data_IF_752211651581
#
_entry.id   IF_752211651581
#
_cell.length_a   1.000
_cell.length_b   1.000
_cell.length_c   1.000
_cell.angle_alpha   90.00
_cell.angle_beta   90.00
_cell.angle_gamma   90.00
#
_symmetry.space_group_name_H-M   'P 1'
#
loop_
_entity.id
_entity.type
_entity.pdbx_description
1 polymer ?
#
# COMPACT_ATOMS: atom_id res chain seq x y z
N UNK A 1 12.80 -39.12 45.81
CA UNK A 1 12.14 -38.69 45.51
C UNK A 1 12.53 -37.33 44.80
N UNK A 2 12.70 -36.99 43.72
CA UNK A 2 12.81 -36.10 42.55
C UNK A 2 11.55 -35.23 42.22
N UNK A 3 11.74 -34.22 42.74
CA UNK A 3 10.41 -33.32 42.57
C UNK A 3 10.26 -33.17 41.15
N UNK A 4 9.53 -33.06 40.47
CA UNK A 4 9.26 -33.10 38.86
C UNK A 4 8.94 -31.88 38.75
N UNK A 5 9.09 -30.51 39.25
CA UNK A 5 8.86 -29.36 38.80
C UNK A 5 9.72 -28.40 38.30
N UNK A 6 11.26 -29.16 38.66
CA UNK A 6 12.51 -28.12 38.01
C UNK A 6 12.92 -28.28 36.24
N UNK A 7 11.73 -29.26 36.26
CA UNK A 7 12.40 -29.80 34.07
C UNK A 7 11.23 -28.60 33.27
N UNK A 8 10.33 -28.15 33.36
CA UNK A 8 9.44 -27.17 32.52
C UNK A 8 9.85 -25.61 32.34
N UNK A 9 10.36 -25.12 33.31
CA UNK A 9 11.01 -23.75 33.12
C UNK A 9 11.92 -23.53 32.30
N UNK A 10 13.01 -24.36 32.66
CA UNK A 10 14.36 -24.10 31.76
C UNK A 10 13.64 -24.25 29.93
N UNK A 11 12.86 -25.32 29.69
CA UNK A 11 12.63 -25.37 28.84
C UNK A 11 11.92 -24.41 27.75
N UNK A 12 11.12 -23.12 28.34
CA UNK A 12 10.50 -22.09 28.59
C UNK A 12 11.79 -20.67 28.34
N UNK A 13 12.47 -20.98 29.15
CA UNK A 13 13.58 -20.12 29.14
C UNK A 13 14.36 -20.01 27.37
N UNK A 14 14.77 -21.54 27.36
CA UNK A 14 15.56 -21.65 25.99
C UNK A 14 14.73 -21.21 24.55
N UNK A 15 13.56 -21.66 24.54
CA UNK A 15 12.17 -20.91 23.30
C UNK A 15 12.25 -19.81 23.50
N UNK A 16 12.01 -18.63 24.61
CA UNK A 16 12.18 -17.35 24.74
C UNK A 16 13.45 -16.64 23.84
N UNK A 17 14.71 -17.44 24.21
CA UNK A 17 16.08 -17.20 23.96
C UNK A 17 15.71 -17.09 22.94
N UNK A 18 15.17 -18.12 21.75
CA UNK A 18 15.79 -18.60 20.53
C UNK A 18 15.10 -17.63 19.51
N UNK A 19 13.71 -17.22 19.96
CA UNK A 19 12.44 -16.32 19.77
C UNK A 19 13.25 -14.88 19.72
N UNK A 20 13.58 -14.43 20.43
CA UNK A 20 14.35 -13.31 20.65
C UNK A 20 15.55 -12.85 20.10
N UNK A 21 16.18 -14.05 19.80
CA UNK A 21 17.34 -13.64 19.36
C UNK A 21 16.98 -13.91 17.59
N UNK A 22 15.95 -15.08 17.28
CA UNK A 22 15.18 -14.90 15.90
C UNK A 22 14.81 -13.42 15.53
N UNK A 23 14.13 -12.99 15.84
CA UNK A 23 13.49 -11.99 15.71
C UNK A 23 14.79 -10.68 15.88
N UNK A 24 15.45 -10.10 16.83
CA UNK A 24 16.31 -9.49 16.46
C UNK A 24 17.20 -10.02 15.09
N UNK A 25 17.65 -10.85 14.59
CA UNK A 25 18.52 -10.88 13.34
C UNK A 25 17.24 -10.53 12.48
N UNK A 26 15.91 -10.89 12.21
CA UNK A 26 15.31 -10.54 11.33
C UNK A 26 14.80 -9.61 11.11
N UNK A 27 15.02 -8.56 12.37
CA UNK A 27 14.41 -7.16 12.30
C UNK A 27 15.97 -6.31 12.11
N UNK A 28 16.94 -6.98 11.73
CA UNK A 28 18.10 -5.87 10.90
C UNK A 28 17.56 -6.09 9.90
N UNK A 29 16.98 -7.06 8.94
CA UNK A 29 16.71 -7.13 7.71
C UNK A 29 15.35 -6.90 7.02
N UNK A 30 15.76 -5.86 5.83
CA UNK A 30 14.55 -5.55 4.91
C UNK A 30 14.60 -5.89 4.02
N UNK A 31 12.85 -6.03 3.46
CA UNK A 31 12.74 -6.93 1.91
C UNK A 31 11.99 -6.16 1.10
N UNK A 32 12.10 -6.09 -0.37
CA UNK A 32 11.10 -5.36 -0.99
C UNK A 32 9.63 -6.17 -1.17
N UNK A 33 8.60 -6.48 -0.49
CA UNK A 33 7.79 -6.81 -0.78
C UNK A 33 6.47 -6.53 -1.78
N UNK A 34 6.70 -7.34 -3.01
CA UNK A 34 5.58 -7.29 -4.00
C UNK A 34 4.42 -7.76 -3.99
N UNK A 35 3.27 -7.20 -4.08
CA UNK A 35 1.67 -7.37 -3.98
C UNK A 35 1.66 -8.77 -4.64
N UNK A 36 1.49 -9.12 -6.29
CA UNK A 36 1.42 -10.19 -6.84
C UNK A 36 1.72 -11.88 -5.94
N UNK A 37 2.96 -11.70 -5.72
CA UNK A 37 3.58 -12.66 -4.87
C UNK A 37 3.02 -12.98 -3.45
N UNK A 38 3.41 -11.79 -3.37
CA UNK A 38 3.01 -11.59 -1.64
C UNK A 38 1.75 -13.01 -1.22
N UNK A 39 0.47 -13.25 -2.22
CA UNK A 39 -0.29 -14.30 -1.96
C UNK A 39 0.14 -15.51 -1.82
N UNK A 40 1.04 -15.98 -2.68
CA UNK A 40 1.77 -17.27 -2.76
C UNK A 40 1.85 -18.12 -1.70
N UNK A 41 1.82 -19.23 -1.39
CA UNK A 41 2.34 -20.25 -0.30
C UNK A 41 3.99 -19.81 0.13
N UNK A 42 4.54 -19.73 -1.52
CA UNK A 42 5.80 -19.99 -1.22
C UNK A 42 6.78 -18.92 -0.72
N UNK A 43 5.92 -17.72 -0.93
CA UNK A 43 6.48 -16.25 -0.60
C UNK A 43 7.69 -15.82 0.19
N UNK A 44 6.52 -16.27 1.48
CA UNK A 44 7.43 -16.47 2.61
C UNK A 44 9.04 -17.02 3.18
N UNK A 45 9.05 -17.86 2.31
CA UNK A 45 10.68 -18.64 1.91
C UNK A 45 11.45 -17.43 1.10
N UNK A 46 10.21 -16.98 -0.51
CA UNK A 46 11.37 -16.32 -1.49
C UNK A 46 12.08 -15.39 -0.90
N UNK A 47 11.31 -14.48 0.52
CA UNK A 47 11.51 -13.25 0.51
C UNK A 47 12.37 -13.41 1.60
N UNK A 48 12.32 -15.08 2.38
CA UNK A 48 13.57 -14.83 3.44
C UNK A 48 15.05 -15.18 2.93
N UNK A 49 15.18 -15.94 1.38
CA UNK A 49 16.11 -16.23 0.71
C UNK A 49 16.95 -15.10 0.45
N UNK A 50 15.25 -14.19 -0.25
CA UNK A 50 16.07 -12.98 -1.47
C UNK A 50 16.55 -11.86 -0.02
N UNK A 51 15.99 -11.77 1.29
CA UNK A 51 16.48 -10.65 2.21
C UNK A 51 18.29 -11.54 2.84
N UNK A 52 18.53 -12.88 2.71
CA UNK A 52 19.86 -13.35 3.19
C UNK A 52 20.83 -13.09 2.49
N UNK A 53 20.40 -13.30 0.96
CA UNK A 53 21.27 -12.58 -0.01
C UNK A 53 21.58 -11.50 -0.91
N UNK A 54 22.33 -10.96 0.02
CA UNK A 54 22.97 -9.44 0.38
C UNK A 54 23.55 -9.35 -0.50
N UNK A 55 24.64 -9.83 -1.54
CA UNK A 55 25.35 -9.59 -2.57
C UNK A 55 24.82 -9.29 -4.06
N UNK A 56 23.09 -10.11 -3.83
CA UNK A 56 22.37 -10.45 -5.02
C UNK A 56 22.96 -11.29 -5.80
N UNK A 57 23.40 -12.36 -5.21
CA UNK A 57 24.43 -13.44 -5.98
C UNK A 57 23.63 -14.28 -6.51
N UNK A 58 21.85 -14.54 -6.86
CA UNK A 58 20.65 -15.34 -6.63
C UNK A 58 20.97 -16.55 -6.11
N UNK A 59 21.71 -16.97 -5.57
CA UNK A 59 21.71 -18.18 -5.15
C UNK A 59 22.03 -18.58 -3.06
N UNK A 60 21.45 -19.31 -2.81
CA UNK A 60 21.93 -19.18 -1.47
C UNK A 60 21.51 -20.76 -0.75
N UNK A 61 22.69 -20.98 0.46
CA UNK A 61 22.92 -22.04 0.82
C UNK A 61 22.50 -22.14 2.12
N UNK A 62 21.49 -23.03 2.58
CA UNK A 62 20.90 -22.46 4.19
C UNK A 62 20.87 -23.84 5.03
N UNK A 63 21.17 -24.16 6.08
CA UNK A 63 20.83 -24.83 6.79
C UNK A 63 18.99 -25.39 7.26
N UNK A 64 18.72 -26.90 6.54
CA UNK A 64 17.04 -26.67 6.72
C UNK A 64 16.76 -26.25 8.23
N UNK A 65 17.37 -26.97 9.46
CA UNK A 65 16.38 -26.25 10.70
C UNK A 65 16.80 -24.78 10.94
N UNK A 66 17.25 -23.94 10.50
CA UNK A 66 17.19 -22.25 10.34
C UNK A 66 16.57 -21.67 9.80
N UNK A 67 16.16 -22.61 8.30
CA UNK A 67 14.80 -21.82 7.07
C UNK A 67 13.56 -22.42 8.08
N UNK A 68 13.66 -23.55 8.88
CA UNK A 68 12.01 -23.74 9.68
C UNK A 68 12.00 -22.71 10.81
N UNK A 69 12.85 -22.56 11.46
CA UNK A 69 12.98 -21.47 12.72
C UNK A 69 12.92 -19.92 12.56
N UNK A 70 13.38 -19.57 11.07
CA UNK A 70 12.76 -18.45 11.04
C UNK A 70 11.20 -18.44 10.19
N UNK A 71 10.73 -19.68 9.37
CA UNK A 71 9.71 -19.58 8.66
C UNK A 71 8.22 -20.09 9.68
N UNK A 72 8.72 -20.75 11.09
CA UNK A 72 7.81 -21.74 12.11
C UNK A 72 7.25 -22.72 11.07
N UNK A 73 7.72 -23.40 10.71
CA UNK A 73 7.35 -24.34 9.85
C UNK A 73 7.77 -25.75 9.53
N UNK A 74 6.79 -26.67 9.46
CA UNK A 74 7.82 -28.35 9.17
C UNK A 74 8.24 -27.95 7.79
N UNK A 75 9.53 -29.37 8.07
CA UNK A 75 10.24 -29.84 6.75
C UNK A 75 8.91 -29.69 5.96
N UNK A 76 8.44 -30.72 5.41
CA UNK A 76 7.71 -30.72 4.83
C UNK A 76 6.50 -29.87 3.65
N UNK A 77 6.52 -28.48 5.08
CA UNK A 77 5.85 -27.66 4.12
C UNK A 77 6.74 -26.18 3.43
N UNK A 78 8.20 -26.93 3.91
CA UNK A 78 9.46 -26.21 3.01
C UNK A 78 9.81 -26.80 2.01
N UNK A 79 9.55 -27.87 1.19
CA UNK A 79 9.63 -28.74 0.35
C UNK A 79 9.03 -28.66 -0.39
N UNK A 80 7.59 -28.64 -0.08
CA UNK A 80 6.09 -27.84 -0.66
C UNK A 80 6.44 -26.56 -1.11
N UNK A 81 6.83 -25.67 -0.43
CA UNK A 81 6.79 -24.32 -1.25
C UNK A 81 7.91 -24.27 -2.17
N UNK A 82 9.36 -25.30 -2.01
CA UNK A 82 10.11 -25.22 -2.67
C UNK A 82 9.65 -25.60 -4.83
N UNK A 83 8.91 -26.88 -3.83
CA UNK A 83 8.20 -26.99 -5.44
C UNK A 83 7.02 -26.39 -6.13
N UNK A 84 6.17 -25.76 -4.95
CA UNK A 84 5.52 -24.85 -5.74
C UNK A 84 5.92 -23.49 -6.13
N UNK A 85 7.21 -23.03 -5.69
CA UNK A 85 8.31 -21.87 -5.65
C UNK A 85 8.73 -21.98 -7.61
N UNK A 86 8.92 -23.15 -7.31
CA UNK A 86 9.75 -23.37 -9.04
C UNK A 86 8.70 -23.42 -9.92
N UNK A 87 7.51 -24.17 -9.62
CA UNK A 87 6.66 -24.09 -10.84
C UNK A 87 6.08 -22.59 -11.03
N UNK A 88 6.36 -21.92 -10.35
CA UNK A 88 5.77 -20.49 -10.23
C UNK A 88 7.32 -19.36 -10.96
N UNK A 89 7.58 -20.21 -10.86
CA UNK A 89 9.45 -19.43 -11.34
C UNK A 89 9.74 -18.96 -10.03
N UNK A 90 9.50 -18.39 -9.05
CA UNK A 90 10.30 -17.72 -7.95
C UNK A 90 11.59 -18.62 -7.69
N UNK A 91 11.77 -20.00 -7.94
CA UNK A 91 12.69 -20.54 -7.17
C UNK A 91 13.42 -21.01 -8.98
N UNK A 92 14.73 -21.05 -9.47
CA UNK A 92 15.02 -21.48 -10.72
C UNK A 92 15.32 -23.10 -10.77
N UNK A 93 15.74 -23.52 -9.68
CA UNK A 93 16.13 -25.10 -9.06
C UNK A 93 16.44 -24.87 -7.55
N UNK A 94 16.69 -25.60 -6.92
CA UNK A 94 16.74 -26.04 -5.60
C UNK A 94 17.30 -27.31 -5.41
N UNK A 95 18.35 -27.92 -4.43
CA UNK A 95 18.72 -28.82 -4.16
C UNK A 95 19.29 -29.39 -2.24
N UNK A 96 18.55 -30.43 -2.16
CA UNK A 96 18.59 -30.61 -0.62
C UNK A 96 19.90 -31.51 -0.54
N UNK A 97 20.63 -31.44 0.32
CA UNK A 97 21.63 -32.72 0.87
C UNK A 97 22.20 -32.41 2.06
N UNK A 98 22.26 -33.81 3.05
CA UNK A 98 22.56 -33.47 4.12
C UNK A 98 22.13 -32.27 5.39
N UNK A 99 21.16 -31.99 5.60
CA UNK A 99 19.94 -31.28 5.84
C UNK A 99 20.34 -29.82 5.67
N UNK A 100 21.07 -29.70 4.29
CA UNK A 100 21.33 -28.58 3.69
C UNK A 100 20.17 -27.99 2.25
N UNK A 101 20.00 -26.66 2.39
CA UNK A 101 19.23 -26.56 1.49
C UNK A 101 19.58 -25.57 0.56
N UNK A 102 20.44 -25.85 -0.84
CA UNK A 102 20.48 -24.66 -1.56
C UNK A 102 19.91 -24.58 -2.84
N UNK A 103 19.17 -23.26 -2.64
CA UNK A 103 18.16 -22.33 -3.92
C UNK A 103 18.87 -21.59 -4.41
N UNK A 104 18.45 -21.75 -5.51
CA UNK A 104 18.72 -20.79 -6.60
C UNK A 104 17.49 -19.86 -6.94
N UNK A 105 17.61 -18.55 -6.77
CA UNK A 105 16.48 -17.71 -6.97
C UNK A 105 15.85 -17.35 -8.44
N UNK A 106 14.55 -17.49 -8.52
CA UNK A 106 14.22 -17.32 -9.96
C UNK A 106 14.14 -15.52 -10.19
N UNK A 107 14.12 -15.53 -11.41
CA UNK A 107 14.03 -13.97 -12.05
C UNK A 107 12.44 -13.46 -12.08
N UNK A 108 12.49 -11.91 -11.55
CA UNK A 108 10.83 -11.32 -11.80
C UNK A 108 10.42 -11.60 -12.86
N UNK A 109 10.60 -12.05 -13.97
CA UNK A 109 10.03 -11.75 -15.20
C UNK A 109 9.62 -13.20 -15.39
N UNK A 110 9.89 -14.17 -14.60
CA UNK A 110 9.60 -15.45 -14.79
C UNK A 110 8.48 -15.96 -13.76
N UNK A 111 8.03 -15.19 -12.83
CA UNK A 111 6.82 -15.55 -12.08
C UNK A 111 5.93 -14.29 -12.56
N UNK A 112 6.03 -13.20 -12.87
CA UNK A 112 4.90 -13.01 -13.95
C UNK A 112 4.63 -14.05 -14.72
N UNK A 113 5.46 -14.45 -15.83
CA UNK A 113 5.05 -15.03 -16.95
C UNK A 113 4.22 -15.98 -16.37
N UNK A 114 5.08 -16.64 -15.35
CA UNK A 114 4.05 -18.18 -15.16
C UNK A 114 2.71 -18.04 -14.17
N UNK A 115 2.38 -16.92 -13.94
CA UNK A 115 1.48 -16.49 -12.98
C UNK A 115 0.59 -15.85 -13.79
N UNK A 116 0.58 -15.59 -15.22
CA UNK A 116 -0.18 -14.68 -16.39
C UNK A 116 -0.58 -13.20 -15.60
N UNK A 117 0.94 -12.56 -15.12
CA UNK A 117 0.56 -11.36 -14.30
C UNK A 117 1.35 -10.38 -15.54
N UNK A 118 0.65 -9.25 -15.64
CA UNK A 118 1.17 -7.74 -16.46
C UNK A 118 2.43 -7.27 -16.03
N UNK A 119 1.83 -7.36 -14.38
CA UNK A 119 3.14 -6.33 -13.72
C UNK A 119 2.86 -7.44 -12.25
N UNK A 120 4.32 -6.84 -11.41
CA UNK A 120 4.10 -7.65 -10.01
C UNK A 120 3.50 -6.87 -9.01
N UNK A 121 2.60 -5.88 -9.33
CA UNK A 121 2.00 -4.94 -8.31
C UNK A 121 2.73 -3.82 -7.86
N UNK A 122 2.02 -3.46 -6.81
CA UNK A 122 2.62 -2.57 -6.04
C UNK A 122 3.68 -2.82 -5.18
N UNK A 123 4.71 -2.12 -4.81
CA UNK A 123 5.65 -2.58 -3.79
C UNK A 123 6.49 -1.76 -2.63
N UNK A 124 6.88 -2.18 -1.61
CA UNK A 124 6.92 -1.85 -0.20
C UNK A 124 8.37 -2.36 0.21
N UNK A 125 9.00 -1.22 0.76
CA UNK A 125 10.20 -1.84 1.38
C UNK A 125 9.34 -2.19 3.28
N UNK A 126 10.10 -3.51 3.58
CA UNK A 126 8.76 -3.55 4.97
C UNK A 126 10.34 -4.15 5.73
N UNK A 127 10.36 -4.46 7.04
CA UNK A 127 11.45 -5.36 7.59
C UNK A 127 10.58 -7.03 7.49
N UNK A 128 11.78 -7.89 7.37
CA UNK A 128 11.58 -9.31 7.01
C UNK A 128 10.58 -9.84 8.05
N UNK A 129 10.90 -9.44 9.23
CA UNK A 129 10.32 -10.02 10.25
C UNK A 129 8.66 -10.27 9.93
N UNK A 130 8.08 -9.21 10.09
CA UNK A 130 6.78 -8.56 9.64
C UNK A 130 6.23 -9.59 8.07
N UNK A 131 7.35 -9.25 7.46
CA UNK A 131 6.99 -10.43 6.35
C UNK A 131 6.84 -12.33 6.35
N UNK A 132 7.65 -12.39 7.33
CA UNK A 132 7.71 -13.46 7.85
C UNK A 132 6.20 -14.07 8.74
N UNK A 133 5.89 -12.92 9.71
CA UNK A 133 4.57 -13.08 10.32
C UNK A 133 2.53 -12.78 9.50
N UNK A 134 3.03 -12.03 8.65
CA UNK A 134 1.41 -11.65 8.28
C UNK A 134 1.97 -11.11 7.13
N UNK A 135 2.32 -11.46 5.86
CA UNK A 135 2.85 -11.20 4.47
C UNK A 135 1.47 -10.37 3.55
N UNK A 136 0.65 -11.81 3.76
CA UNK A 136 -1.05 -11.27 3.33
C UNK A 136 -1.75 -10.30 3.86
N UNK A 137 -1.35 -9.78 5.16
CA UNK A 137 -2.40 -8.52 5.50
C UNK A 137 -1.39 -7.18 5.00
N UNK A 138 0.11 -7.47 5.11
CA UNK A 138 0.94 -6.68 4.63
C UNK A 138 0.24 -6.43 2.87
N UNK A 139 0.71 -7.23 2.26
CA UNK A 139 0.08 -6.92 0.80
C UNK A 139 -1.22 -6.30 0.45
N UNK A 140 -2.40 -6.64 1.45
CA UNK A 140 -3.68 -5.78 1.71
C UNK A 140 -2.60 -4.34 1.95
N UNK A 141 -2.67 -4.29 3.36
CA UNK A 141 -2.11 -2.78 3.43
C UNK A 141 -1.42 -2.05 2.08
N UNK A 142 -0.27 -2.60 1.76
CA UNK A 142 0.44 -2.03 0.11
C UNK A 142 -0.18 -1.62 -0.74
N UNK A 143 -1.42 -2.41 -1.25
CA UNK A 143 -2.30 -2.12 -1.97
C UNK A 143 -3.17 -1.03 -1.66
N UNK A 144 -4.14 -1.08 -0.58
CA UNK A 144 -5.11 0.02 0.27
C UNK A 144 -4.01 1.51 -0.14
N UNK A 145 -2.79 1.66 0.39
CA UNK A 145 -1.92 2.85 0.31
C UNK A 145 -2.01 3.08 -0.60
N UNK A 146 -1.65 2.28 -1.81
CA UNK A 146 -1.10 2.74 -3.14
C UNK A 146 -2.62 3.03 -3.95
N UNK A 147 -3.59 2.94 -3.75
CA UNK A 147 -4.33 3.00 -4.47
C UNK A 147 -5.43 4.37 -3.68
N UNK A 148 -4.93 4.65 -2.58
CA UNK A 148 -5.34 6.07 -1.99
C UNK A 148 -4.33 7.30 -2.35
N UNK A 149 -2.91 6.87 -2.75
CA UNK A 149 -1.98 7.58 -3.12
C UNK A 149 -1.94 8.25 -4.28
N UNK A 150 -2.30 7.18 -5.30
CA UNK A 150 -2.89 7.10 -6.59
C UNK A 150 -4.35 7.86 -7.12
N UNK A 151 -5.51 8.13 -6.12
CA UNK A 151 -6.62 8.55 -6.27
C UNK A 151 -6.67 10.26 -5.84
N UNK A 152 -5.54 10.41 -4.32
CA UNK A 152 -5.00 11.46 -4.27
C UNK A 152 -4.11 12.49 -5.38
N UNK A 153 -2.89 11.60 -6.26
CA UNK A 153 -2.84 12.13 -7.38
C UNK A 153 -3.30 12.46 -8.77
N UNK A 154 -4.68 11.42 -8.72
CA UNK A 154 -5.42 12.26 -9.82
C UNK A 154 -6.44 13.09 -8.99
N UNK A 155 -6.84 13.30 -7.98
CA UNK A 155 -7.50 14.72 -7.28
C UNK A 155 -6.79 15.50 -7.46
N UNK A 156 -5.16 15.38 -7.35
CA UNK A 156 -4.57 17.24 -7.37
C UNK A 156 -4.44 17.34 -8.77
N UNK A 157 -4.37 16.40 -9.55
CA UNK A 157 -3.73 16.70 -11.63
C UNK A 157 -5.22 17.20 -11.91
N UNK A 158 -6.09 16.98 -11.58
CA UNK A 158 -8.02 17.29 -11.52
C UNK A 158 -7.64 18.72 -11.42
N UNK A 159 -7.37 19.60 -10.13
CA UNK A 159 -7.37 20.62 -10.05
C UNK A 159 -6.41 21.46 -10.89
N UNK A 160 -7.19 22.90 -11.26
CA UNK A 160 -6.33 24.11 -12.21
C UNK A 160 -4.98 24.05 -11.35
N UNK A 161 -3.88 25.13 -11.51
CA UNK A 161 -2.64 25.13 -10.95
C UNK A 161 -3.09 25.79 -9.88
N UNK A 162 -3.33 26.94 -9.48
CA UNK A 162 -3.94 27.82 -8.86
C UNK A 162 -4.47 27.35 -7.73
N UNK A 163 -5.77 26.53 -8.00
CA UNK A 163 -6.64 26.05 -6.93
C UNK A 163 -5.97 24.78 -6.43
N UNK A 164 -4.63 23.94 -6.96
CA UNK A 164 -3.46 23.34 -6.34
C UNK A 164 -3.05 23.91 -5.35
N UNK A 165 -2.47 25.07 -5.06
CA UNK A 165 -2.06 25.69 -4.46
C UNK A 165 -2.33 25.96 -3.20
N UNK A 166 -3.89 26.19 -3.33
CA UNK A 166 -4.58 27.01 -2.42
C UNK A 166 -5.73 25.65 -1.62
N UNK A 167 -6.25 24.27 -2.53
CA UNK A 167 -6.74 23.39 -2.13
C UNK A 167 -6.64 22.19 -2.54
N UNK A 168 -5.58 22.01 -2.95
CA UNK A 168 -4.67 20.94 -2.87
C UNK A 168 -4.80 19.47 -1.82
N UNK A 169 -5.31 18.11 -2.52
CA UNK A 169 -5.35 17.39 -1.56
C UNK A 169 -4.66 17.16 -0.22
N UNK A 170 -5.11 17.03 0.72
CA UNK A 170 -4.34 17.25 1.73
C UNK A 170 -3.52 15.71 2.03
N UNK A 171 -2.73 15.82 3.30
CA UNK A 171 -1.70 14.23 3.48
C UNK A 171 -3.48 13.65 4.19
N UNK A 172 -3.06 11.89 3.94
CA UNK A 172 -3.80 10.82 4.57
C UNK A 172 -4.06 11.13 6.04
N UNK A 173 -2.56 11.35 6.79
CA UNK A 173 -1.94 11.28 7.87
C UNK A 173 -2.52 12.39 8.69
N UNK A 174 -3.05 13.93 8.03
CA UNK A 174 -3.64 15.15 8.19
C UNK A 174 -4.59 14.49 8.53
N UNK A 175 -5.70 14.20 7.98
CA UNK A 175 -6.69 13.66 8.03
C UNK A 175 -7.57 12.57 9.30
N UNK A 176 -6.25 12.03 9.58
CA UNK A 176 -6.24 10.70 10.36
C UNK A 176 -5.70 10.79 11.67
N UNK A 177 -4.99 11.79 12.01
CA UNK A 177 -4.23 12.23 12.94
C UNK A 177 -5.77 13.12 13.91
N UNK A 178 -5.12 13.15 14.99
CA UNK A 178 -6.19 13.23 16.56
C UNK A 178 -7.46 13.73 16.04
N UNK A 179 -8.56 13.54 16.91
CA UNK A 179 -9.90 13.77 16.91
C UNK A 179 -10.03 15.07 17.12
N UNK A 180 -10.25 15.96 16.64
CA UNK A 180 -10.28 17.58 16.71
C UNK A 180 -9.95 18.62 15.81
N UNK A 181 -9.32 18.04 14.41
CA UNK A 181 -9.31 19.17 13.88
C UNK A 181 -10.50 19.64 12.84
N UNK A 182 -10.79 20.79 13.28
CA UNK A 182 -11.62 21.45 12.74
C UNK A 182 -10.90 22.73 11.65
N UNK A 183 -10.72 23.10 10.40
CA UNK A 183 -9.64 24.19 10.25
C UNK A 183 -10.18 25.20 11.24
N UNK A 184 -10.91 25.56 11.72
CA UNK A 184 -10.81 26.73 12.12
C UNK A 184 -10.38 26.74 13.73
N UNK A 185 -9.98 25.58 14.30
CA UNK A 185 -9.71 25.43 15.71
C UNK A 185 -8.59 24.66 15.80
N UNK A 186 -7.66 24.42 14.91
CA UNK A 186 -6.42 23.47 15.09
C UNK A 186 -4.75 23.99 15.63
N UNK A 187 -4.70 23.91 16.19
CA UNK A 187 -2.74 24.03 16.73
C UNK A 187 -1.73 24.26 15.43
N UNK A 188 -2.01 23.15 14.53
CA UNK A 188 -1.60 22.63 13.63
C UNK A 188 -1.90 23.34 12.19
N UNK A 189 -2.26 24.05 12.26
CA UNK A 189 -2.41 24.77 11.28
C UNK A 189 -4.28 24.39 10.52
N UNK A 190 -4.74 25.09 9.69
CA UNK A 190 -6.01 24.63 8.88
C UNK A 190 -6.23 23.98 8.14
N UNK A 191 -6.80 22.83 7.41
CA UNK A 191 -6.70 22.03 6.58
C UNK A 191 -7.69 22.42 5.28
N UNK A 192 -7.68 22.66 5.08
CA UNK A 192 -8.49 23.79 3.38
C UNK A 192 -9.29 22.76 3.47
N UNK A 193 -11.10 23.00 3.29
CA UNK A 193 -11.73 22.48 2.91
C UNK A 193 -12.68 21.24 3.72
N UNK A 194 -12.10 21.35 5.10
CA UNK A 194 -11.96 20.23 6.27
C UNK A 194 -12.73 20.55 7.42
N UNK A 195 -14.31 20.18 7.37
CA UNK A 195 -14.88 21.50 8.46
C UNK A 195 -15.32 20.57 10.20
N UNK A 196 -15.04 19.38 9.95
CA UNK A 196 -14.89 18.14 11.01
C UNK A 196 -14.69 17.29 11.19
N UNK A 197 -13.42 16.71 11.67
CA UNK A 197 -13.21 15.33 11.84
C UNK A 197 -13.66 14.96 13.05
N UNK A 198 -14.38 13.90 13.24
CA UNK A 198 -14.51 12.56 14.03
C UNK A 198 -13.63 11.24 14.17
N UNK A 199 -13.73 10.42 14.92
CA UNK A 199 -13.15 9.56 15.28
C UNK A 199 -13.51 8.18 13.83
N UNK A 200 -14.89 8.66 13.22
CA UNK A 200 -15.50 7.61 12.51
C UNK A 200 -15.24 8.55 10.76
N UNK A 201 -15.46 9.82 10.69
CA UNK A 201 -15.77 10.52 9.22
C UNK A 201 -15.11 11.62 9.91
N UNK A 202 -14.70 12.19 7.85
CA UNK A 202 -14.17 13.56 7.81
C UNK A 202 -15.23 13.83 7.18
N UNK A 203 -15.70 14.87 7.63
CA UNK A 203 -17.05 15.97 7.04
C UNK A 203 -15.90 17.57 5.90
N UNK A 204 -16.40 17.08 4.91
CA UNK A 204 -15.74 18.28 3.81
C UNK A 204 -16.19 18.70 2.98
N UNK A 205 -16.23 19.92 2.67
CA UNK A 205 -17.15 21.04 1.87
C UNK A 205 -16.96 20.63 0.34
N UNK A 206 -18.18 21.42 -0.15
CA UNK A 206 -18.35 20.84 -1.06
C UNK A 206 -17.16 21.22 -2.71
N UNK A 207 -16.21 21.96 -2.29
CA UNK A 207 -14.90 22.48 -2.63
C UNK A 207 -14.03 21.26 -2.50
N UNK A 208 -14.07 20.52 -1.54
CA UNK A 208 -13.33 19.08 -1.49
C UNK A 208 -12.99 18.15 -2.89
N UNK A 209 -11.80 17.92 -3.52
CA UNK A 209 -11.92 16.79 -4.24
C UNK A 209 -11.57 15.58 -3.53
N UNK A 210 -12.53 14.82 -3.36
CA UNK A 210 -12.53 13.71 -2.95
C UNK A 210 -11.54 12.62 -3.60
N UNK A 211 -10.75 11.65 -2.30
CA UNK A 211 -9.49 10.76 -3.01
C UNK A 211 -9.41 10.01 -2.01
N UNK A 212 -9.40 8.42 -1.90
CA UNK A 212 -9.15 8.27 -1.10
C UNK A 212 -9.22 6.38 -1.57
N UNK A 213 -9.89 5.03 -1.09
CA UNK A 213 -9.87 4.07 -1.29
C UNK A 213 -10.97 3.17 -0.73
N UNK A 214 -11.30 2.07 -1.71
CA UNK A 214 -12.82 1.31 -1.27
C UNK A 214 -12.24 -0.02 -0.76
N UNK A 215 -12.52 -1.17 -0.01
CA UNK A 215 -12.38 -2.06 0.20
C UNK A 215 -12.86 -2.62 -0.71
N UNK A 216 -14.18 -2.61 -1.89
CA UNK A 216 -14.14 -3.43 -3.40
C UNK A 216 -12.89 -3.05 -4.04
N UNK A 217 -12.27 -1.81 -4.53
CA UNK A 217 -11.34 -1.83 -5.18
C UNK A 217 -10.27 -2.56 -4.76
N UNK A 218 -9.94 -2.46 -3.43
CA UNK A 218 -8.57 -3.64 -2.81
C UNK A 218 -9.22 -4.85 -3.22
N UNK A 219 -10.20 -5.62 -2.88
CA UNK A 219 -10.76 -6.74 -2.54
C UNK A 219 -10.69 -7.31 -4.27
N UNK A 220 -10.78 -6.43 -5.50
CA UNK A 220 -11.05 -7.15 -6.67
C UNK A 220 -9.52 -6.79 -6.96
N UNK A 221 -8.85 -6.22 -6.61
CA UNK A 221 -7.18 -6.14 -7.47
C UNK A 221 -6.46 -7.59 -6.69
N UNK A 222 -6.71 -7.58 -5.23
CA UNK A 222 -6.57 -8.90 -4.44
C UNK A 222 -6.94 -10.43 -5.21
N UNK A 223 -8.57 -10.13 -5.69
CA UNK A 223 -9.01 -11.69 -5.72
C UNK A 223 -9.81 -11.97 -4.51
N UNK A 224 -9.69 -11.21 -3.71
CA UNK A 224 -10.22 -11.65 -2.31
C UNK A 224 -11.15 -11.12 -1.60
N UNK A 225 -12.32 -11.75 -0.70
CA UNK A 225 -13.93 -11.54 -0.22
C UNK A 225 -13.53 -9.81 0.29
N UNK A 226 -14.41 -9.00 0.06
CA UNK A 226 -14.56 -7.40 1.03
C UNK A 226 -13.94 -7.91 2.60
N UNK A 227 -14.48 -8.84 3.30
CA UNK A 227 -14.63 -9.16 4.79
C UNK A 227 -13.28 -9.84 5.01
N UNK A 228 -12.22 -10.51 3.99
CA UNK A 228 -10.92 -10.55 4.25
C UNK A 228 -10.25 -9.34 4.17
N UNK A 229 -9.93 -8.53 3.29
CA UNK A 229 -9.84 -7.25 3.44
C UNK A 229 -9.52 -6.20 5.07
N UNK A 230 -11.11 -6.19 5.08
CA UNK A 230 -11.32 -5.86 6.66
C UNK A 230 -10.69 -6.75 7.71
N UNK A 231 -10.41 -7.44 7.64
CA UNK A 231 -9.52 -8.81 8.67
C UNK A 231 -8.34 -7.84 8.40
N UNK A 232 -7.77 -8.07 7.33
CA UNK A 232 -6.30 -7.78 7.43
C UNK A 232 -6.03 -6.62 7.61
N UNK A 233 -6.67 -4.86 7.32
CA UNK A 233 -6.93 -4.21 7.73
C UNK A 233 -6.62 -3.51 9.24
N UNK A 234 -7.63 -4.67 9.81
CA UNK A 234 -7.60 -4.41 10.89
C UNK A 234 -6.97 -5.16 11.89
N UNK A 235 -5.78 -5.85 11.37
CA UNK A 235 -4.89 -6.84 11.37
C UNK A 235 -3.61 -5.92 12.07
N UNK A 236 -3.54 -4.66 10.61
CA UNK A 236 -2.34 -3.78 10.18
C UNK A 236 -2.52 -2.59 11.23
N UNK A 237 -3.74 -2.71 11.84
CA UNK A 237 -4.15 -1.21 12.94
C UNK A 237 -4.46 -0.44 11.71
N UNK A 238 -4.71 -0.64 10.69
CA UNK A 238 -5.16 0.48 9.29
C UNK A 238 -6.70 0.59 9.62
N UNK A 239 -6.68 1.58 10.33
CA UNK A 239 -7.77 2.36 10.92
C UNK A 239 -8.23 3.10 9.67
N UNK A 240 -9.48 3.49 9.32
CA UNK A 240 -10.25 4.10 8.46
C UNK A 240 -11.49 5.61 8.93
N UNK A 241 -11.20 6.37 8.49
CA UNK A 241 -12.57 7.38 8.37
C UNK A 241 -13.12 7.36 7.17
N UNK A 242 -14.25 7.72 7.23
CA UNK A 242 -15.43 7.60 5.68
C UNK A 242 -14.79 9.16 5.59
N UNK A 243 -14.70 9.83 4.48
CA UNK A 243 -14.59 10.93 3.80
C UNK A 243 -16.46 11.24 3.75
N UNK A 244 -16.92 12.63 3.73
CA UNK A 244 -18.32 12.53 3.91
C UNK A 244 -18.48 14.27 3.44
N UNK A 245 -19.01 13.81 2.40
CA UNK A 245 -19.09 15.62 1.63
C UNK A 245 -21.02 16.07 1.91
N UNK A 246 -21.16 17.08 2.11
CA UNK A 246 -22.46 17.38 1.38
C UNK A 246 -22.30 18.54 0.13
N UNK A 247 -23.55 18.47 -0.67
CA UNK A 247 -24.35 19.15 -1.54
C UNK A 247 -25.46 19.06 -1.25
N UNK A 248 -25.80 20.89 -1.99
CA UNK A 248 -27.62 21.04 -1.45
C UNK A 248 -28.47 19.55 -2.73
N UNK A 249 -27.36 19.60 -3.45
CA UNK A 249 -27.96 18.78 -4.65
C UNK A 249 -28.68 17.17 -3.87
N UNK A 250 -27.60 16.54 -2.69
CA UNK A 250 -27.76 15.69 -2.42
C UNK A 250 -29.16 15.56 -0.96
N UNK A 251 -29.93 16.19 -0.80
CA UNK A 251 -31.14 16.26 -0.20
C UNK A 251 -32.06 16.27 -1.05
N UNK A 252 -32.44 16.76 -2.59
CA UNK A 252 -33.14 16.09 -4.03
C UNK A 252 -32.71 14.77 -3.97
N UNK A 253 -31.58 14.75 -4.38
CA UNK A 253 -31.08 13.00 -4.73
C UNK A 253 -31.84 11.89 -3.65
N UNK A 254 -31.52 12.31 -2.29
CA UNK A 254 -32.10 11.89 -1.00
C UNK A 254 -33.73 11.80 -1.20
N UNK A 255 -34.56 12.63 -1.22
CA UNK A 255 -35.43 12.96 -1.44
C UNK A 255 -36.32 12.16 -2.34
N UNK A 256 -35.51 12.06 -3.51
CA UNK A 256 -36.30 11.19 -5.01
C UNK A 256 -36.43 9.73 -4.61
N UNK A 257 -35.43 9.18 -3.77
CA UNK A 257 -34.43 8.32 -4.26
C UNK A 257 -35.64 7.53 -2.41
N UNK A 258 -35.77 8.21 -1.57
CA UNK A 258 -37.11 7.44 -0.61
C UNK A 258 -38.14 7.78 -1.11
N UNK A 259 -38.94 7.88 -2.66
CA UNK A 259 -39.92 7.90 -2.89
C UNK A 259 -39.70 6.98 -4.42
N UNK A 260 -39.03 6.26 -4.02
CA UNK A 260 -38.59 5.19 -5.36
C UNK A 260 -38.17 5.63 -6.62
N UNK A 261 -38.27 7.21 -6.78
CA UNK A 261 -37.50 7.38 -8.01
C UNK A 261 -36.32 6.62 -8.80
N UNK A 262 -36.42 6.11 -10.09
CA UNK A 262 -35.94 5.28 -11.03
C UNK A 262 -34.47 5.94 -11.39
N UNK A 263 -34.96 7.22 -11.85
CA UNK A 263 -33.77 8.10 -12.22
C UNK A 263 -34.03 9.60 -11.42
N UNK A 264 -33.09 10.33 -11.16
CA UNK A 264 -33.01 11.76 -11.14
C UNK A 264 -32.21 12.26 -11.27
N UNK A 265 -31.74 13.55 -11.50
CA UNK A 265 -31.27 14.43 -12.02
C UNK A 265 -31.62 16.19 -10.73
N UNK A 266 -30.99 16.36 -9.84
CA UNK A 266 -31.29 17.28 -9.37
C UNK A 266 -31.24 18.88 -9.79
N UNK A 267 -31.57 19.40 -9.72
CA UNK A 267 -31.83 21.13 -10.59
C UNK A 267 -31.97 22.16 -9.28
N UNK A 268 -30.71 23.03 -9.52
CA UNK A 268 -30.33 24.31 -8.63
C UNK A 268 -30.33 25.47 -9.44
N UNK A 269 -31.30 25.30 -10.66
CA UNK A 269 -31.16 26.45 -11.47
C UNK A 269 -30.28 27.11 -12.75
N UNK A 270 -29.17 26.34 -13.06
CA UNK A 270 -28.40 25.85 -14.05
C UNK A 270 -28.58 24.27 -13.96
N UNK A 271 -27.93 23.87 -15.89
CA UNK A 271 -27.75 22.48 -16.29
C UNK A 271 -26.88 21.98 -14.45
N UNK A 272 -27.09 20.86 -13.90
CA UNK A 272 -26.25 20.10 -12.84
C UNK A 272 -26.36 18.72 -12.96
N UNK A 273 -24.99 18.60 -13.53
CA UNK A 273 -24.49 17.03 -13.81
C UNK A 273 -24.40 16.11 -12.59
N UNK A 274 -25.73 16.08 -11.71
CA UNK A 274 -25.26 15.92 -10.64
C UNK A 274 -27.08 14.70 -10.27
N UNK A 275 -26.45 13.86 -10.49
CA UNK A 275 -27.88 12.70 -10.62
C UNK A 275 -27.17 11.17 -10.77
N UNK A 276 -28.85 10.36 -10.31
CA UNK A 276 -28.56 9.13 -10.80
C UNK A 276 -29.11 8.25 -11.40
N UNK A 277 -29.07 7.13 -12.22
CA UNK A 277 -29.64 6.61 -12.95
C UNK A 277 -30.22 4.47 -12.51
N UNK A 278 -30.91 4.39 -11.97
CA UNK A 278 -30.97 3.05 -11.57
C UNK A 278 -30.99 1.65 -12.72
N UNK A 279 -29.48 0.99 -12.82
CA UNK A 279 -29.40 0.19 -14.14
C UNK A 279 -29.66 -1.08 -12.95
N UNK A 280 -30.82 -2.13 -13.26
CA UNK A 280 -30.96 -3.52 -12.57
C UNK A 280 -30.37 -3.38 -10.90
N UNK A 281 -28.83 -4.23 -10.46
CA UNK A 281 -28.53 -4.22 -9.15
C UNK A 281 -27.84 -3.06 -8.78
N UNK A 282 -27.17 -2.19 -10.22
CA UNK A 282 -25.96 -0.93 -9.90
C UNK A 282 -27.41 0.00 -10.12
N UNK A 283 -26.26 1.58 -9.78
CA UNK A 283 -26.53 2.68 -9.72
C UNK A 283 -25.79 3.58 -10.21
N UNK A 284 -25.74 4.43 -11.87
CA UNK A 284 -25.05 5.60 -12.46
C UNK A 284 -25.05 6.81 -11.67
N UNK A 285 -24.27 6.73 -10.59
CA UNK A 285 -24.18 8.19 -9.85
C UNK A 285 -23.13 8.94 -11.14
N UNK A 286 -23.92 10.10 -11.10
CA UNK A 286 -22.87 10.89 -11.70
C UNK A 286 -22.69 12.45 -10.12
N UNK A 287 -21.42 12.75 -10.33
CA UNK A 287 -21.48 13.71 -9.24
C UNK A 287 -20.90 15.32 -9.66
N UNK A 288 -21.38 15.69 -10.61
CA UNK A 288 -21.45 16.14 -11.12
C UNK A 288 -19.71 17.24 -11.86
N UNK A 289 -19.35 18.47 -12.07
CA UNK A 289 -17.90 18.77 -11.95
C UNK A 289 -17.72 19.78 -10.85
N UNK A 290 -16.97 19.48 -10.49
CA UNK A 290 -15.85 19.86 -9.09
C UNK A 290 -15.47 21.04 -9.35
N UNK A 291 -16.40 22.35 -8.44
CA UNK A 291 -14.95 23.67 -8.77
C UNK A 291 -13.51 23.48 -8.46
N UNK A 292 -13.01 24.66 -9.76
CA UNK A 292 -11.87 24.37 -10.34
C UNK A 292 -10.82 23.06 -10.97
N UNK A 293 -12.03 22.28 -10.97
CA UNK A 293 -11.19 20.85 -11.55
C UNK A 293 -11.18 21.51 -13.34
N UNK A 294 -10.05 21.05 -13.93
CA UNK A 294 -9.38 20.89 -15.54
C UNK A 294 -10.70 20.74 -16.26
N UNK A 295 -11.42 19.18 -15.90
CA UNK A 295 -12.09 18.70 -16.80
C UNK A 295 -13.89 19.12 -16.93
N UNK A 296 -14.49 19.12 -18.17
CA UNK A 296 -15.33 19.73 -18.70
C UNK A 296 -16.78 18.44 -17.79
N UNK A 297 -16.42 17.44 -18.10
CA UNK A 297 -17.44 16.36 -17.94
C UNK A 297 -17.28 15.63 -16.70
N UNK A 298 -18.65 15.32 -15.95
CA UNK A 298 -18.41 15.14 -14.88
C UNK A 298 -18.15 13.50 -14.91
N UNK A 299 -17.78 13.30 -13.13
CA UNK A 299 -17.20 11.88 -13.24
C UNK A 299 -18.45 10.98 -12.82
N UNK A 300 -18.80 9.88 -13.26
CA UNK A 300 -19.14 8.63 -13.64
C UNK A 300 -19.15 7.89 -12.91
N UNK A 301 -19.94 6.74 -11.81
CA UNK A 301 -19.52 5.96 -10.89
C UNK A 301 -20.81 4.87 -11.25
N UNK A 302 -20.43 3.33 -11.11
CA UNK A 302 -21.44 2.44 -10.95
C UNK A 302 -21.41 2.09 -9.50
N UNK A 303 -22.28 2.00 -8.72
CA UNK A 303 -22.18 1.71 -7.36
C UNK A 303 -23.43 0.37 -7.47
N UNK A 304 -23.29 -0.75 -6.37
CA UNK A 304 -24.06 -1.51 -6.18
C UNK A 304 -25.49 -0.45 -5.43
N UNK A 305 -26.84 -0.99 -5.88
CA UNK A 305 -27.86 -0.55 -5.85
C UNK A 305 -28.34 -0.29 -3.97
N UNK A 306 -27.65 -1.22 -3.23
CA UNK A 306 -27.86 -1.69 -1.79
C UNK A 306 -27.00 -0.78 -0.96
N UNK A 307 -25.60 -0.49 -2.08
CA UNK A 307 -24.40 0.24 -1.38
C UNK A 307 -24.56 1.87 -1.44
N UNK A 308 -25.96 2.52 -2.51
CA UNK A 308 -26.17 3.90 -2.97
C UNK A 308 -26.51 4.10 -1.77
N UNK A 309 -28.07 3.55 -1.13
CA UNK A 309 -28.79 4.13 -0.36
C UNK A 309 -28.12 4.02 0.73
N UNK A 310 -26.62 3.22 1.48
CA UNK A 310 -26.49 3.60 2.63
C UNK A 310 -24.93 4.46 2.36
N UNK A 311 -25.34 5.12 1.53
CA UNK A 311 -23.81 6.58 1.02
C UNK A 311 -25.02 7.45 1.19
N UNK A 312 -26.21 8.18 1.50
CA UNK A 312 -26.91 9.55 1.80
C UNK A 312 -26.96 9.42 3.60
N UNK A 313 -26.88 10.39 3.87
CA UNK A 313 -27.35 10.56 5.86
C UNK A 313 -27.62 11.83 5.83
N UNK A 314 -28.20 11.80 6.80
CA UNK A 314 -28.49 13.27 7.75
C UNK A 314 -27.60 13.25 8.78
N UNK A 315 -27.37 14.77 8.90
CA UNK A 315 -26.56 15.56 10.21
C UNK A 315 -26.65 16.64 10.35
N UNK A 316 -27.81 17.21 11.42
CA UNK A 316 -28.57 18.50 11.19
C UNK A 316 -29.28 18.55 10.06
N UNK A 317 -29.32 19.58 9.68
CA UNK A 317 -30.51 20.01 8.49
C UNK A 317 -29.83 19.55 7.26
N UNK A 318 -28.46 19.15 7.50
CA UNK A 318 -27.30 18.88 5.77
C UNK A 318 -27.69 17.69 5.49
N UNK A 319 -27.14 16.99 4.10
CA UNK A 319 -27.49 15.36 3.89
C UNK A 319 -25.87 15.57 3.66
N UNK A 320 -25.11 14.38 4.09
CA UNK A 320 -23.76 14.02 3.46
C UNK A 320 -23.89 12.74 2.93
N UNK A 321 -22.92 12.79 1.84
CA UNK A 321 -22.60 11.09 1.25
C UNK A 321 -21.33 10.78 1.39
N UNK A 322 -21.44 9.45 1.73
CA UNK A 322 -20.32 9.07 1.79
C UNK A 322 -19.40 8.59 0.23
N UNK A 323 -18.19 9.37 0.27
CA UNK A 323 -17.63 9.46 -1.19
C UNK A 323 -16.25 8.07 -1.38
N UNK A 324 -15.75 7.54 -0.05
CA UNK A 324 -14.31 6.95 0.34
C UNK A 324 -14.14 7.02 1.25
N UNK A 325 -13.12 5.95 1.69
CA UNK A 325 -12.13 5.85 2.99
C UNK A 325 -10.58 6.49 3.13
N UNK A 326 -10.61 6.86 3.79
CA UNK A 326 -8.85 7.34 4.34
C UNK A 326 -8.49 6.63 5.30
N UNK A 327 -7.33 6.55 5.16
CA UNK A 327 -6.43 4.70 5.68
C UNK A 327 -5.05 6.05 6.33
N UNK A 328 -4.20 5.55 7.53
CA UNK A 328 -3.23 5.77 7.53
C UNK A 328 -2.63 5.76 6.84
N UNK A 329 -1.48 6.41 6.42
CA UNK A 329 0.06 5.90 5.06
C UNK A 329 1.24 5.52 6.56
N UNK A 330 1.19 3.72 6.30
CA UNK A 330 2.35 3.27 7.07
C UNK A 330 3.84 3.01 6.11
N UNK A 331 3.11 2.50 4.93
CA UNK A 331 4.49 1.84 3.72
C UNK A 331 5.11 2.77 3.18
N UNK A 332 6.22 3.13 3.66
CA UNK A 332 7.07 3.38 2.10
C UNK A 332 7.29 2.64 0.75
N UNK A 333 6.27 3.61 0.10
CA UNK A 333 6.13 2.96 -1.57
C UNK A 333 6.86 3.20 -1.95
N UNK A 334 7.60 2.46 -3.75
CA UNK A 334 8.38 2.61 -4.43
C UNK A 334 7.95 2.10 -5.29
N UNK A 335 8.74 2.96 -6.49
CA UNK A 335 8.62 2.58 -7.77
C UNK A 335 9.72 1.34 -8.49
N UNK A 336 9.35 0.69 -9.03
CA UNK A 336 10.69 0.36 -9.83
C UNK A 336 11.59 0.76 -10.67
N UNK A 337 11.54 2.62 -11.43
CA UNK A 337 11.66 3.08 -12.07
C UNK A 337 12.85 3.94 -10.88
N UNK A 338 12.00 4.11 -9.71
CA UNK A 338 12.68 5.15 -8.51
C UNK A 338 13.84 3.96 -8.08
N UNK A 339 13.47 2.99 -8.04
CA UNK A 339 14.63 1.96 -7.36
C UNK A 339 15.78 1.94 -8.25
N UNK A 340 15.26 1.61 -9.66
CA UNK A 340 15.99 1.69 -10.43
C UNK A 340 17.30 2.55 -10.79
N UNK A 341 16.75 4.01 -10.65
CA UNK A 341 17.50 5.47 -10.40
C UNK A 341 18.07 5.66 -9.23
N UNK A 342 17.75 5.21 -7.98
CA UNK A 342 18.50 4.89 -6.87
C UNK A 342 19.76 3.77 -6.81
N UNK A 343 19.47 2.74 -7.82
CA UNK A 343 20.65 2.27 -7.98
C UNK A 343 21.71 2.39 -8.53
N UNK A 344 21.13 3.10 -9.98
CA UNK A 344 22.21 4.17 -10.59
C UNK A 344 22.89 4.90 -10.13
N UNK A 345 22.21 5.67 -9.75
CA UNK A 345 23.51 6.54 -8.52
C UNK A 345 24.16 6.23 -7.87
N UNK A 346 23.78 5.35 -7.42
CA UNK A 346 24.79 4.14 -6.31
C UNK A 346 26.05 3.83 -6.62
N UNK A 347 25.69 3.40 -7.64
CA UNK A 347 26.66 2.98 -8.77
C UNK A 347 27.66 4.00 -9.53
N UNK A 348 26.99 4.83 -9.58
CA UNK A 348 27.72 6.37 -10.12
C UNK A 348 28.77 6.63 -8.69
N UNK A 349 28.25 6.57 -7.72
CA UNK A 349 29.11 7.05 -6.61
C UNK A 349 30.26 6.18 -6.46
N UNK A 350 29.79 4.68 -6.36
CA UNK A 350 30.96 3.61 -6.04
C UNK A 350 31.93 3.90 -7.19
N UNK A 351 31.81 4.07 -8.42
CA UNK A 351 32.85 4.39 -9.74
C UNK A 351 33.36 5.54 -9.46
N UNK A 352 32.70 6.60 -8.85
CA UNK A 352 33.55 8.04 -8.54
C UNK A 352 34.73 8.02 -7.68
N UNK A 353 34.07 7.39 -6.41
CA UNK A 353 35.26 6.46 -4.82
C UNK A 353 36.38 5.56 -5.50
N UNK A 354 36.15 5.13 -6.25
CA UNK A 354 37.24 3.90 -6.80
C UNK A 354 38.00 5.26 -7.66
N UNK A 355 38.01 5.72 -8.61
CA UNK A 355 39.02 6.59 -9.49
C UNK A 355 39.13 7.84 -8.62
N UNK A 356 38.49 8.61 -7.67
CA UNK A 356 39.61 9.04 -5.86
C UNK A 356 40.61 8.18 -5.63
N UNK A 357 40.33 7.05 -5.22
CA UNK A 357 41.47 5.92 -4.72
C UNK A 357 42.61 5.74 -5.69
N UNK A 358 42.29 5.84 -6.83
CA UNK A 358 43.70 5.33 -7.94
C UNK A 358 44.11 5.95 -8.48
N UNK A 359 43.54 7.74 -7.70
CA UNK A 359 44.40 9.15 -8.20
C UNK A 359 45.21 9.78 -7.38
N UNK A 360 46.13 9.25 -5.99
CA UNK A 360 46.44 9.42 -5.37
C UNK A 360 47.89 8.95 -5.14
N UNK A 361 48.22 8.15 -6.45
CA UNK A 361 49.95 7.70 -6.61
C UNK A 361 49.76 8.08 -8.26
N UNK A 362 50.16 9.27 -8.63
CA UNK A 362 50.91 9.68 -9.62
C UNK A 362 50.40 11.54 -9.44
N UNK A 363 51.76 11.85 -9.10
CA UNK A 363 51.83 13.43 -9.19
C UNK A 363 52.81 13.55 -10.36
N UNK A 364 53.14 13.64 -11.59
CA UNK A 364 54.00 13.88 -12.05
C UNK A 364 53.40 14.97 -12.31
N UNK A 365 54.81 15.85 -12.06
CA UNK A 365 54.85 17.27 -12.22
C UNK A 365 55.55 17.69 -13.67
N UNK A 366 54.79 18.42 -14.70
CA UNK A 366 54.86 19.11 -15.76
C UNK A 366 54.11 19.74 -16.12
N UNK A 367 53.88 21.07 -15.91
CA UNK A 367 55.17 21.86 -16.66
C UNK A 367 54.68 23.21 -17.73
N UNK A 368 54.20 24.18 -17.06
CA UNK A 368 53.56 25.19 -17.83
C UNK A 368 54.50 25.57 -18.51
N UNK A 369 53.84 25.88 -19.98
CA UNK A 369 54.70 26.96 -20.70
C UNK A 369 53.90 27.44 -21.62
N UNK A 370 53.19 28.96 -21.89
CA UNK A 370 53.14 29.85 -22.97
C UNK A 370 53.23 29.56 -24.02
N UNK A 371 51.68 30.48 -24.21
CA UNK A 371 51.78 31.22 -26.21
C UNK A 371 49.60 30.92 -26.10
N UNK A 372 48.86 32.36 -26.45
CA UNK A 372 49.13 32.53 -27.58
C UNK A 372 48.63 31.69 -29.28
N UNK A 373 47.61 32.06 -29.69
CA UNK A 373 46.78 33.27 -29.74
C UNK A 373 45.02 32.55 -29.93
#
# INVERSE_FOLDING_TARGET
MISPESLNTNVSLTLLTRELQTEIILGTYTVRVHTRIGREPCARLWYLCRALDKDGSGHLTLPLPVVQTFLDCSDKSVYRWLQDGKKIGAFRRYKIKAGMITVYLGGMFQVCYNLNLKRWGDVAVVPLVQVLSDLRSLTTGIVTQSFQQKSRYAANRQLKPEYRKLFGAPHPNELVKDTRQSSLKSPEGEVPCVLHISSSRIFVSKSFIHYGTSQKAVSCELGIHKRTVRRHQKQLGMNRRQLCQAKIEYNQLRHARNNDASEFWAFTGTKTDIGYQVMGDAVVFSDGIAPGAKKRQPNTYQIDATEFDGRLFKVGDKVFMNRCNIYREQFTLTTMSAARRKYHFKLSQCHFSENRAGRVGNRFVIGCHSGEI
#
